data_IF_647746860077
#
_entry.id   IF_647746860077
#
_cell.length_a   1.000
_cell.length_b   1.000
_cell.length_c   1.000
_cell.angle_alpha   90.00
_cell.angle_beta   90.00
_cell.angle_gamma   90.00
#
_symmetry.space_group_name_H-M   'P 1'
#
loop_
_entity.id
_entity.type
_entity.pdbx_description
1 polymer ?
#
# COMPACT_ATOMS: atom_id res chain seq x y z
N UNK A 1 58.42 -89.85 9.96
CA UNK A 1 58.64 -90.51 8.51
C UNK A 1 58.16 -89.46 7.71
N UNK A 2 59.22 -88.79 6.30
CA UNK A 2 58.73 -88.64 5.56
C UNK A 2 57.91 -87.94 5.02
N UNK A 3 58.34 -86.60 4.66
CA UNK A 3 58.54 -85.99 3.36
C UNK A 3 57.15 -85.65 3.02
N UNK A 4 56.95 -84.11 2.29
CA UNK A 4 57.22 -83.68 1.18
C UNK A 4 56.80 -82.05 1.39
N UNK A 5 57.36 -81.09 1.39
CA UNK A 5 57.37 -79.19 0.79
C UNK A 5 56.94 -79.55 -0.56
N UNK A 6 56.46 -78.85 -0.55
CA UNK A 6 56.49 -77.74 -2.40
C UNK A 6 55.34 -76.55 -1.95
N UNK A 7 56.08 -75.95 -2.80
CA UNK A 7 56.13 -74.18 -2.37
C UNK A 7 55.20 -73.77 -3.19
N UNK A 8 54.51 -72.67 -3.31
CA UNK A 8 54.28 -71.17 -3.87
C UNK A 8 52.90 -70.75 -4.24
N UNK A 9 52.36 -69.48 -3.49
CA UNK A 9 52.32 -67.92 -4.08
C UNK A 9 50.99 -67.52 -4.61
N UNK A 10 50.74 -66.35 -4.19
CA UNK A 10 50.05 -65.69 -4.88
C UNK A 10 48.34 -65.18 -3.50
N UNK A 11 48.90 -63.96 -3.65
CA UNK A 11 47.68 -62.89 -3.03
C UNK A 11 46.55 -63.35 -2.19
N UNK A 12 46.91 -61.86 -0.93
CA UNK A 12 46.20 -61.40 -0.41
C UNK A 12 45.16 -60.70 -1.21
N UNK A 13 44.14 -60.10 -0.65
CA UNK A 13 42.60 -59.05 -1.17
C UNK A 13 41.39 -59.66 -1.20
N UNK A 14 40.76 -59.22 -0.04
CA UNK A 14 40.42 -58.17 0.67
C UNK A 14 39.41 -57.70 1.90
N UNK A 15 39.40 -57.67 2.56
CA UNK A 15 38.78 -56.91 3.51
C UNK A 15 38.47 -55.23 3.21
N UNK A 16 37.24 -55.01 2.55
CA UNK A 16 36.57 -53.63 3.17
C UNK A 16 35.22 -53.68 1.87
N UNK A 17 34.23 -53.93 2.76
CA UNK A 17 32.99 -54.11 1.91
C UNK A 17 32.21 -53.73 2.51
N UNK A 18 32.19 -51.85 2.91
CA UNK A 18 31.24 -51.29 3.82
C UNK A 18 32.08 -49.80 3.43
N UNK A 19 31.16 -48.80 2.44
CA UNK A 19 31.30 -47.84 2.14
C UNK A 19 31.04 -47.48 0.52
N UNK A 20 30.18 -47.61 0.18
CA UNK A 20 30.05 -46.63 -1.67
C UNK A 20 27.86 -46.93 -1.96
N UNK A 21 27.52 -46.27 -1.28
CA UNK A 21 26.20 -45.95 -2.25
C UNK A 21 25.77 -43.78 -2.31
N UNK A 22 26.88 -43.37 -1.85
CA UNK A 22 26.65 -42.15 -1.70
C UNK A 22 27.58 -41.34 -2.69
N UNK A 23 27.91 -41.77 -3.92
CA UNK A 23 28.02 -40.67 -4.84
C UNK A 23 28.40 -41.49 -6.19
N UNK A 24 27.05 -41.00 -7.33
CA UNK A 24 27.31 -41.10 -8.69
C UNK A 24 25.97 -40.60 -9.05
N UNK A 25 25.30 -39.00 -8.84
CA UNK A 25 24.89 -38.40 -9.82
C UNK A 25 24.83 -37.10 -9.74
N UNK A 26 25.88 -36.27 -9.92
CA UNK A 26 26.27 -35.30 -10.30
C UNK A 26 26.77 -34.92 -11.52
N UNK A 27 26.21 -35.87 -12.55
CA UNK A 27 26.15 -34.73 -13.83
C UNK A 27 24.81 -35.11 -14.54
N UNK A 28 24.62 -33.91 -15.22
CA UNK A 28 23.20 -33.70 -15.80
C UNK A 28 22.63 -35.07 -16.67
N UNK A 29 21.49 -35.49 -16.22
CA UNK A 29 21.07 -37.03 -17.07
C UNK A 29 20.93 -36.92 -18.30
N UNK A 30 21.59 -37.08 -19.68
CA UNK A 30 20.74 -36.50 -20.98
C UNK A 30 19.32 -37.81 -21.44
N UNK A 31 18.96 -38.35 -19.94
CA UNK A 31 17.91 -39.13 -20.03
C UNK A 31 16.61 -38.34 -19.47
N UNK A 32 16.63 -37.48 -18.52
CA UNK A 32 15.95 -37.56 -17.25
C UNK A 32 14.34 -37.53 -17.69
N UNK A 33 13.93 -37.29 -19.03
CA UNK A 33 12.61 -37.12 -19.89
C UNK A 33 12.21 -38.58 -19.50
N UNK A 34 12.77 -39.50 -20.47
CA UNK A 34 12.83 -41.27 -20.59
C UNK A 34 12.57 -41.40 -19.13
N UNK A 35 13.51 -41.77 -18.26
CA UNK A 35 13.13 -41.77 -17.09
C UNK A 35 11.79 -41.23 -16.10
N UNK A 36 11.70 -39.60 -16.09
CA UNK A 36 10.23 -39.29 -15.98
C UNK A 36 9.09 -40.06 -16.65
N UNK A 37 9.24 -40.79 -17.31
CA UNK A 37 8.21 -41.21 -18.37
C UNK A 37 7.78 -42.64 -17.78
N UNK A 38 8.93 -43.26 -17.30
CA UNK A 38 8.93 -44.71 -16.67
C UNK A 38 8.45 -44.85 -15.23
N UNK A 39 8.83 -43.61 -14.31
CA UNK A 39 8.61 -43.98 -13.19
C UNK A 39 7.31 -43.82 -12.36
N UNK A 40 7.16 -43.80 -11.36
CA UNK A 40 6.18 -43.71 -10.79
C UNK A 40 6.28 -42.31 -10.21
N UNK A 41 4.85 -41.90 -9.10
CA UNK A 41 4.88 -40.74 -8.66
C UNK A 41 5.76 -39.96 -7.68
N UNK A 42 6.78 -40.93 -7.00
CA UNK A 42 7.58 -40.92 -5.79
C UNK A 42 9.17 -40.61 -6.75
N UNK A 43 9.18 -41.61 -7.85
CA UNK A 43 10.31 -41.50 -9.05
C UNK A 43 10.07 -40.22 -9.50
N UNK A 44 8.93 -39.70 -10.24
CA UNK A 44 8.47 -38.41 -10.88
C UNK A 44 9.39 -37.21 -9.97
N UNK A 45 8.86 -37.12 -9.04
CA UNK A 45 9.16 -35.97 -7.45
C UNK A 45 10.67 -36.29 -7.54
N UNK A 46 11.26 -37.18 -7.14
CA UNK A 46 12.55 -37.63 -7.35
C UNK A 46 13.44 -36.57 -8.43
N UNK A 47 12.82 -37.18 -9.62
CA UNK A 47 13.84 -36.78 -10.86
C UNK A 47 13.37 -34.87 -11.15
N UNK A 48 12.16 -34.74 -10.67
CA UNK A 48 12.01 -32.86 -10.55
C UNK A 48 12.64 -32.12 -9.56
N UNK A 49 12.79 -33.18 -8.35
CA UNK A 49 13.66 -32.72 -7.37
C UNK A 49 15.45 -31.94 -7.71
N UNK A 50 15.56 -33.01 -8.30
CA UNK A 50 16.95 -32.74 -8.75
C UNK A 50 17.36 -32.03 -10.67
N UNK A 51 16.67 -31.80 -10.76
CA UNK A 51 16.88 -30.97 -12.28
C UNK A 51 17.36 -30.25 -11.98
N UNK A 52 18.49 -29.78 -12.71
CA UNK A 52 19.37 -28.80 -13.06
C UNK A 52 18.92 -28.00 -14.15
N UNK A 53 18.56 -26.86 -13.71
CA UNK A 53 18.96 -25.50 -14.66
C UNK A 53 19.71 -25.24 -15.87
N UNK A 54 21.25 -25.98 -15.53
CA UNK A 54 22.11 -25.72 -16.93
C UNK A 54 22.09 -26.84 -17.78
N UNK A 55 21.01 -28.01 -17.66
CA UNK A 55 20.71 -29.28 -18.38
C UNK A 55 20.12 -28.77 -19.88
N UNK A 56 20.71 -29.68 -20.82
CA UNK A 56 19.98 -28.95 -22.23
C UNK A 56 18.27 -29.70 -22.10
N UNK A 57 18.21 -30.99 -21.44
CA UNK A 57 16.83 -31.26 -21.46
C UNK A 57 16.07 -30.50 -20.05
N UNK A 58 16.32 -29.31 -19.84
CA UNK A 58 15.70 -28.89 -18.03
C UNK A 58 14.36 -28.52 -18.46
N UNK A 59 14.15 -27.61 -19.71
CA UNK A 59 12.92 -26.97 -20.14
C UNK A 59 11.65 -28.33 -20.66
N UNK A 60 12.24 -29.24 -21.52
CA UNK A 60 11.55 -30.00 -21.75
C UNK A 60 11.40 -31.44 -20.94
N UNK A 61 11.73 -31.46 -19.76
CA UNK A 61 11.61 -32.23 -18.88
C UNK A 61 10.37 -31.25 -18.00
N UNK A 62 11.12 -29.84 -17.63
CA UNK A 62 10.08 -29.42 -17.13
C UNK A 62 8.73 -29.67 -17.56
N UNK A 63 8.48 -28.49 -18.61
CA UNK A 63 7.07 -28.52 -19.51
C UNK A 63 6.64 -29.74 -19.32
N UNK A 64 7.06 -31.25 -19.52
CA UNK A 64 6.30 -32.49 -19.35
C UNK A 64 5.97 -32.83 -17.88
N UNK A 65 6.68 -32.09 -16.98
CA UNK A 65 6.37 -32.56 -15.52
C UNK A 65 4.95 -31.41 -14.86
N UNK A 66 5.23 -30.26 -15.68
CA UNK A 66 3.72 -29.12 -15.85
C UNK A 66 2.44 -29.72 -15.99
N UNK A 67 2.64 -30.35 -17.79
CA UNK A 67 1.84 -30.98 -18.20
C UNK A 67 1.18 -32.51 -18.08
N UNK A 68 2.14 -33.18 -17.09
CA UNK A 68 1.64 -34.51 -16.59
C UNK A 68 0.75 -33.89 -15.25
N UNK A 69 1.12 -32.80 -14.28
CA UNK A 69 0.22 -32.94 -13.37
C UNK A 69 -1.02 -32.04 -13.94
N UNK A 70 -1.34 -31.19 -14.85
CA UNK A 70 -2.47 -30.36 -14.99
C UNK A 70 -2.97 -31.43 -15.81
N UNK A 71 -3.10 -32.29 -16.48
CA UNK A 71 -3.46 -33.42 -17.35
C UNK A 71 -4.37 -34.16 -16.45
N UNK A 72 -3.92 -34.60 -15.24
CA UNK A 72 -3.74 -35.56 -13.96
C UNK A 72 -4.38 -35.20 -13.06
N UNK A 73 -4.82 -33.69 -13.21
CA UNK A 73 -4.90 -32.80 -11.32
C UNK A 73 -5.92 -33.55 -10.92
N UNK A 74 -7.36 -33.99 -11.74
CA UNK A 74 -8.76 -34.16 -11.40
C UNK A 74 -8.88 -35.47 -10.74
N UNK A 75 -7.72 -36.07 -11.89
CA UNK A 75 -8.35 -37.88 -11.16
C UNK A 75 -7.33 -37.61 -10.18
N UNK A 76 -6.14 -37.15 -9.59
CA UNK A 76 -5.57 -37.65 -8.49
C UNK A 76 -5.24 -36.20 -7.52
N UNK A 77 -6.28 -35.55 -7.57
CA UNK A 77 -5.98 -34.40 -6.76
C UNK A 77 -6.39 -34.83 -5.05
N UNK A 78 -6.62 -36.00 -4.83
CA UNK A 78 -6.79 -36.43 -3.58
C UNK A 78 -5.53 -36.68 -3.02
N UNK A 79 -4.89 -37.47 -3.76
CA UNK A 79 -3.51 -38.12 -3.56
C UNK A 79 -2.57 -37.19 -2.81
N UNK A 80 -1.82 -37.56 -1.76
CA UNK A 80 -1.08 -36.61 -0.95
C UNK A 80 0.87 -36.40 -1.66
N UNK A 81 0.89 -38.04 -2.19
CA UNK A 81 2.16 -38.27 -3.32
C UNK A 81 1.69 -37.45 -4.37
N UNK A 82 0.96 -36.93 -4.87
CA UNK A 82 0.62 -36.55 -5.71
C UNK A 82 0.77 -34.73 -5.94
N UNK A 83 0.30 -34.78 -4.64
CA UNK A 83 0.08 -33.00 -4.09
C UNK A 83 1.76 -32.85 -3.55
N UNK A 84 2.42 -33.92 -3.00
CA UNK A 84 3.87 -33.44 -3.07
C UNK A 84 4.25 -32.97 -4.24
N UNK A 85 4.44 -34.17 -5.19
CA UNK A 85 4.83 -34.31 -6.60
C UNK A 85 4.58 -32.70 -6.77
N UNK A 86 3.59 -32.63 -7.11
CA UNK A 86 2.76 -31.21 -7.82
C UNK A 86 3.94 -30.09 -6.97
N UNK A 87 3.78 -29.76 -5.98
CA UNK A 87 4.48 -28.58 -5.41
C UNK A 87 5.97 -28.48 -5.69
N UNK A 88 6.10 -29.73 -5.83
CA UNK A 88 8.05 -30.05 -6.46
C UNK A 88 7.93 -29.84 -7.98
N UNK A 89 7.29 -29.72 -8.62
CA UNK A 89 7.23 -29.65 -10.07
C UNK A 89 7.01 -27.88 -9.95
N UNK A 90 5.86 -27.58 -9.48
CA UNK A 90 5.87 -26.07 -9.66
C UNK A 90 7.17 -25.19 -8.80
N UNK A 91 7.63 -25.74 -7.68
CA UNK A 91 8.85 -25.05 -7.10
C UNK A 91 10.03 -25.04 -8.07
N UNK A 92 9.94 -26.13 -8.81
CA UNK A 92 11.29 -26.48 -9.44
C UNK A 92 11.70 -25.94 -11.18
N UNK A 93 10.31 -25.70 -11.57
CA UNK A 93 10.01 -24.95 -12.62
C UNK A 93 9.89 -23.11 -12.68
N UNK A 94 11.28 -22.59 -12.83
CA UNK A 94 10.81 -20.90 -13.05
C UNK A 94 9.74 -20.58 -13.97
N UNK A 95 8.73 -19.72 -13.73
CA UNK A 95 7.80 -19.20 -14.57
C UNK A 95 8.65 -18.44 -15.76
N UNK A 96 9.81 -17.72 -15.27
CA UNK A 96 11.22 -17.20 -16.22
C UNK A 96 11.07 -18.05 -17.30
N UNK A 97 11.35 -19.10 -16.89
CA UNK A 97 11.98 -20.27 -17.91
C UNK A 97 11.47 -19.92 -19.79
N UNK A 98 10.14 -19.87 -19.47
CA UNK A 98 9.58 -19.78 -21.14
C UNK A 98 8.14 -19.50 -20.91
N UNK A 99 7.70 -18.97 -21.65
CA UNK A 99 5.87 -18.14 -22.16
C UNK A 99 5.05 -19.60 -21.98
N UNK A 100 5.51 -20.63 -22.16
CA UNK A 100 4.46 -22.16 -21.64
C UNK A 100 4.70 -22.54 -20.41
N UNK A 101 5.95 -22.30 -20.06
CA UNK A 101 5.67 -22.56 -18.46
C UNK A 101 4.86 -21.45 -17.75
N UNK A 102 4.56 -20.42 -17.73
CA UNK A 102 4.30 -19.30 -17.24
C UNK A 102 2.86 -19.59 -17.61
N UNK A 103 1.89 -19.60 -19.01
CA UNK A 103 0.92 -20.19 -18.84
C UNK A 103 -0.02 -21.27 -18.51
N UNK A 104 1.55 -22.82 -18.45
CA UNK A 104 0.77 -23.87 -17.91
C UNK A 104 0.84 -23.54 -16.12
N UNK A 105 1.58 -22.45 -15.29
CA UNK A 105 1.47 -22.08 -14.44
C UNK A 105 0.09 -21.30 -14.09
N UNK A 106 -0.37 -20.75 -14.90
CA UNK A 106 -1.57 -20.01 -14.79
C UNK A 106 -2.63 -20.68 -15.05
N UNK A 107 -2.72 -21.88 -16.01
CA UNK A 107 -3.80 -22.81 -15.66
C UNK A 107 -4.07 -23.35 -14.73
N UNK A 108 -2.88 -24.01 -14.12
CA UNK A 108 -2.71 -24.74 -13.04
C UNK A 108 -3.24 -24.14 -11.82
N UNK A 109 -2.73 -22.65 -11.35
CA UNK A 109 -3.17 -21.57 -10.67
C UNK A 109 -5.06 -21.90 -10.45
N UNK A 110 -5.53 -21.57 -12.08
CA UNK A 110 -6.83 -21.66 -12.13
C UNK A 110 -7.49 -22.53 -11.47
N UNK A 111 -7.31 -23.99 -12.12
CA UNK A 111 -8.26 -25.04 -12.02
C UNK A 111 -7.75 -25.34 -10.46
N UNK A 112 -6.95 -25.66 -9.59
CA UNK A 112 -6.31 -26.52 -8.12
C UNK A 112 -7.13 -25.21 -7.46
N UNK A 113 -7.28 -26.31 -6.47
CA UNK A 113 -8.54 -25.57 -5.16
C UNK A 113 -7.31 -26.40 -3.63
N UNK A 114 -5.65 -26.81 -4.01
CA UNK A 114 -5.40 -26.92 -2.93
C UNK A 114 -4.30 -25.82 -2.48
N UNK A 115 -4.28 -25.86 -1.10
CA UNK A 115 -3.75 -24.45 -0.69
C UNK A 115 -1.77 -24.38 -0.87
N UNK A 116 -1.73 -25.49 -0.31
CA UNK A 116 -0.16 -25.80 -0.77
C UNK A 116 0.80 -25.88 -2.00
N UNK A 117 -0.67 -26.12 -3.24
CA UNK A 117 -0.16 -26.39 -4.69
C UNK A 117 -0.23 -24.37 -5.32
N UNK A 118 -1.36 -24.06 -4.53
CA UNK A 118 -1.58 -22.59 -5.11
C UNK A 118 -0.26 -21.27 -4.30
N UNK A 119 -0.10 -21.90 -3.64
CA UNK A 119 1.15 -21.39 -2.35
C UNK A 119 2.56 -21.56 -3.17
N UNK A 120 2.63 -22.24 -3.65
CA UNK A 120 3.65 -22.68 -4.65
C UNK A 120 3.93 -22.08 -6.21
N UNK A 121 2.67 -22.30 -6.48
CA UNK A 121 2.39 -21.38 -7.82
C UNK A 121 2.77 -19.84 -7.55
N UNK A 122 2.38 -19.03 -6.61
CA UNK A 122 2.53 -17.54 -6.25
C UNK A 122 4.08 -17.64 -5.49
N UNK A 123 4.84 -18.42 -5.19
CA UNK A 123 5.74 -17.86 -4.48
C UNK A 123 6.47 -18.24 -6.19
N UNK A 124 6.28 -18.86 -6.58
CA UNK A 124 7.25 -18.93 -8.30
C UNK A 124 6.87 -17.84 -9.12
N UNK A 125 5.66 -16.70 -9.17
CA UNK A 125 5.52 -15.98 -9.94
C UNK A 125 5.90 -14.57 -9.10
N UNK A 126 6.04 -14.74 -7.99
CA UNK A 126 6.68 -13.75 -7.15
C UNK A 126 8.09 -13.86 -7.71
N UNK A 127 8.97 -15.35 -7.70
CA UNK A 127 10.49 -15.29 -7.47
C UNK A 127 10.49 -14.90 -8.86
N UNK A 128 9.98 -14.96 -10.01
CA UNK A 128 9.96 -14.98 -11.84
C UNK A 128 9.91 -13.36 -11.98
N UNK A 129 8.98 -12.70 -10.85
CA UNK A 129 9.03 -10.97 -11.20
C UNK A 129 10.11 -10.37 -10.25
N UNK A 130 10.63 -10.94 -9.59
CA UNK A 130 11.82 -10.41 -8.67
C UNK A 130 13.03 -10.56 -9.54
N UNK A 131 13.29 -11.71 -10.23
CA UNK A 131 14.57 -11.90 -10.79
C UNK A 131 14.68 -10.72 -12.14
N UNK A 132 15.17 -9.74 -12.07
CA UNK A 132 15.56 -8.32 -12.56
C UNK A 132 15.97 -8.52 -13.86
N UNK A 133 15.49 -9.40 -14.75
CA UNK A 133 15.79 -9.98 -16.19
C UNK A 133 14.48 -10.02 -16.94
N UNK A 134 14.59 -8.89 -17.92
CA UNK A 134 13.00 -9.13 -18.99
C UNK A 134 11.98 -10.14 -18.91
N UNK A 135 11.93 -11.00 -18.34
CA UNK A 135 11.77 -12.56 -18.68
C UNK A 135 10.71 -13.31 -18.61
N UNK A 136 9.92 -12.27 -17.02
CA UNK A 136 8.61 -12.41 -16.70
C UNK A 136 7.84 -11.38 -15.84
N UNK A 137 6.67 -10.75 -17.42
CA UNK A 137 5.76 -9.55 -16.90
C UNK A 137 4.53 -10.57 -17.07
N UNK A 138 3.64 -11.08 -15.97
CA UNK A 138 2.44 -11.47 -15.96
C UNK A 138 1.48 -10.51 -17.01
N UNK A 139 0.90 -11.10 -17.72
CA UNK A 139 -0.34 -10.70 -18.43
C UNK A 139 -1.11 -10.29 -17.69
N UNK A 140 -2.37 -9.78 -18.06
CA UNK A 140 -3.76 -9.02 -17.10
C UNK A 140 -4.57 -10.21 -16.61
N UNK A 141 -4.73 -11.41 -17.55
CA UNK A 141 -5.13 -12.04 -16.91
C UNK A 141 -4.44 -13.28 -15.81
N UNK A 142 -3.27 -13.47 -15.84
CA UNK A 142 -2.89 -13.73 -14.84
C UNK A 142 -2.97 -12.82 -13.48
N UNK A 143 -3.10 -11.68 -13.93
CA UNK A 143 -2.95 -10.54 -12.76
C UNK A 143 -4.22 -10.46 -12.56
N UNK A 144 -5.19 -10.65 -13.10
CA UNK A 144 -6.51 -10.82 -12.50
C UNK A 144 -7.09 -12.07 -11.90
N UNK A 145 -6.69 -13.05 -12.42
CA UNK A 145 -6.87 -14.27 -11.76
C UNK A 145 -6.11 -14.30 -9.79
N UNK A 146 -4.83 -13.21 -9.91
CA UNK A 146 -4.49 -13.27 -8.45
C UNK A 146 -5.24 -12.43 -7.81
N UNK A 147 -5.93 -11.53 -8.00
CA UNK A 147 -6.49 -10.09 -7.76
C UNK A 147 -7.55 -11.04 -7.29
N UNK A 148 -8.43 -11.76 -8.38
CA UNK A 148 -10.02 -12.88 -7.96
C UNK A 148 -9.14 -13.11 -7.01
N UNK A 149 -8.91 -14.06 -6.82
CA UNK A 149 -7.88 -15.19 -5.29
C UNK A 149 -7.59 -14.20 -4.35
N UNK A 150 -7.08 -13.25 -4.38
CA UNK A 150 -6.56 -12.51 -3.33
C UNK A 150 -8.28 -11.58 -2.63
N UNK A 151 -9.14 -11.33 -3.27
CA UNK A 151 -10.27 -10.85 -2.89
C UNK A 151 -11.36 -11.67 -2.26
N UNK A 152 -11.05 -13.38 -2.87
CA UNK A 152 -11.41 -13.76 -2.26
C UNK A 152 -11.44 -14.56 -0.58
N UNK A 153 -10.22 -14.38 -1.02
CA UNK A 153 -9.37 -14.93 0.39
C UNK A 153 -9.81 -13.70 1.46
N UNK A 154 -9.86 -12.73 1.29
CA UNK A 154 -10.10 -11.24 1.96
C UNK A 154 -11.78 -11.72 2.36
N UNK A 155 -12.26 -11.85 1.56
CA UNK A 155 -13.79 -12.00 2.09
C UNK A 155 -14.52 -13.34 2.64
N UNK A 156 -13.13 -14.40 2.81
CA UNK A 156 -13.33 -15.56 3.82
C UNK A 156 -13.30 -15.51 4.92
N UNK A 157 -14.44 -16.61 5.86
CA UNK A 157 -14.31 -16.49 7.25
C UNK A 157 -11.93 -16.61 7.81
N UNK A 158 -11.78 -15.47 8.48
CA UNK A 158 -10.31 -15.67 9.11
C UNK A 158 -9.70 -16.97 9.64
N UNK A 159 -9.18 -17.17 8.97
CA UNK A 159 -8.39 -18.92 9.21
C UNK A 159 -7.01 -18.55 9.00
N UNK A 160 -5.75 -19.21 10.22
CA UNK A 160 -4.24 -18.86 10.35
C UNK A 160 -3.98 -19.12 8.63
N UNK A 161 -4.64 -20.44 7.84
CA UNK A 161 -4.03 -20.48 6.89
C UNK A 161 -4.73 -19.82 5.62
N UNK A 162 -5.74 -19.44 5.81
CA UNK A 162 -6.66 -18.03 4.20
C UNK A 162 -5.72 -16.88 5.04
N UNK A 163 -5.12 -15.98 5.78
CA UNK A 163 -4.65 -15.37 5.97
C UNK A 163 -3.36 -14.90 5.59
N UNK A 164 -2.28 -16.53 5.86
CA UNK A 164 -0.72 -16.91 5.12
C UNK A 164 -0.71 -16.83 3.76
N UNK A 165 -2.07 -17.70 3.09
CA UNK A 165 -1.98 -17.20 1.49
C UNK A 165 -2.17 -15.96 1.13
N UNK A 166 -3.64 -15.23 1.87
CA UNK A 166 -3.75 -13.39 1.54
C UNK A 166 -2.82 -13.03 1.57
N UNK A 167 -1.42 -13.14 2.53
CA UNK A 167 -0.30 -12.53 2.96
C UNK A 167 0.88 -12.63 1.63
N UNK A 168 0.73 -14.36 1.19
CA UNK A 168 1.54 -14.76 -0.10
C UNK A 168 0.76 -13.73 -1.98
N UNK A 169 -0.60 -13.91 -1.75
CA UNK A 169 -1.15 -13.41 -2.60
C UNK A 169 -0.92 -11.25 -3.30
N UNK A 170 -0.42 -11.01 -1.57
CA UNK A 170 -0.03 -9.70 -1.49
C UNK A 170 1.34 -9.92 -2.55
N UNK A 171 2.35 -10.53 -1.65
CA UNK A 171 3.16 -10.38 -2.22
C UNK A 171 3.33 -10.72 -3.57
N UNK A 172 2.95 -11.62 -4.12
CA UNK A 172 3.00 -11.73 -5.89
C UNK A 172 2.53 -10.51 -6.36
N UNK A 173 1.30 -9.68 -6.08
CA UNK A 173 0.64 -8.66 -6.61
C UNK A 173 1.74 -7.38 -6.85
N UNK A 174 2.34 -7.09 -5.45
CA UNK A 174 3.47 -6.38 -5.46
C UNK A 174 4.95 -6.33 -6.02
N UNK A 175 4.59 -7.92 -6.70
CA UNK A 175 6.05 -7.54 -7.80
C UNK A 175 5.54 -7.79 -9.34
N UNK A 176 4.01 -7.77 -9.37
CA UNK A 176 3.45 -7.60 -10.73
C UNK A 176 3.39 -5.73 -10.80
N UNK A 177 3.52 -5.29 -9.96
CA UNK A 177 3.26 -3.72 -10.51
C UNK A 177 2.41 -3.10 -11.03
N UNK A 178 1.20 -3.53 -11.01
CA UNK A 178 0.09 -3.36 -12.19
C UNK A 178 -0.93 -2.41 -11.47
N UNK A 179 -1.61 -1.67 -12.24
CA UNK A 179 -2.50 -0.59 -11.73
C UNK A 179 -4.11 -1.51 -11.42
N UNK A 180 -4.21 -2.25 -12.10
CA UNK A 180 -4.96 -3.11 -12.17
C UNK A 180 -5.11 -4.01 -10.65
N UNK A 181 -3.98 -4.55 -10.07
CA UNK A 181 -4.49 -5.07 -8.56
C UNK A 181 -4.74 -3.93 -7.58
N UNK A 182 -4.76 -2.32 -7.83
CA UNK A 182 -4.89 -1.70 -6.59
C UNK A 182 -5.83 -1.50 -5.66
N UNK A 183 -7.24 -1.96 -6.56
CA UNK A 183 -8.45 -2.28 -6.11
C UNK A 183 -8.32 -3.17 -4.92
N UNK A 184 -7.78 -4.65 -4.91
CA UNK A 184 -7.73 -5.91 -4.31
C UNK A 184 -6.50 -5.36 -2.97
N UNK A 185 -5.61 -4.50 -3.39
CA UNK A 185 -4.36 -4.06 -2.05
C UNK A 185 -4.93 -2.95 -1.29
N UNK A 186 -5.34 -1.82 -1.87
CA UNK A 186 -6.28 -0.92 -0.91
C UNK A 186 -7.60 -1.67 -0.28
N UNK A 187 -8.59 -2.78 -0.92
CA UNK A 187 -9.35 -3.90 0.43
C UNK A 187 -8.67 -3.97 1.42
N UNK A 188 -7.37 -4.60 1.06
CA UNK A 188 -6.84 -5.46 2.31
C UNK A 188 -5.91 -4.36 2.95
N UNK A 189 -5.57 -3.19 2.63
CA UNK A 189 -4.97 -2.51 3.27
C UNK A 189 -6.22 -1.56 4.36
N UNK A 190 -7.18 -1.83 3.93
CA UNK A 190 -8.14 -1.52 4.94
C UNK A 190 -8.86 -2.25 6.03
N UNK A 191 -8.41 -3.78 5.73
CA UNK A 191 -8.43 -4.61 6.50
C UNK A 191 -8.71 -4.38 8.18
N UNK A 192 -8.99 -5.02 9.02
CA UNK A 192 -9.00 -5.06 10.87
C UNK A 192 -7.70 -5.83 10.66
N UNK A 193 -6.96 -6.56 10.13
CA UNK A 193 -6.21 -7.60 10.61
C UNK A 193 -5.05 -6.72 9.99
N UNK A 194 -4.28 -6.24 11.69
CA UNK A 194 -3.05 -5.84 11.21
C UNK A 194 -1.79 -5.86 10.29
N UNK A 195 -1.40 -7.37 10.19
CA UNK A 195 -0.63 -8.38 9.68
C UNK A 195 -0.65 -7.76 7.90
N UNK A 196 -2.08 -7.90 7.60
CA UNK A 196 -3.03 -7.76 6.17
C UNK A 196 -2.66 -6.48 5.68
N UNK A 197 -2.75 -5.47 6.38
CA UNK A 197 -3.37 -4.35 6.52
C UNK A 197 -1.84 -3.21 5.85
N UNK A 198 -0.85 -3.51 6.64
CA UNK A 198 0.51 -3.37 6.99
C UNK A 198 1.60 -3.92 5.53
N UNK A 199 1.22 -5.25 5.30
CA UNK A 199 1.56 -6.07 4.57
C UNK A 199 1.18 -4.79 3.26
N UNK A 200 0.02 -5.15 3.19
CA UNK A 200 -0.52 -4.25 1.84
C UNK A 200 -0.40 -2.69 1.59
N UNK A 201 0.04 -2.18 2.65
CA UNK A 201 0.87 -0.73 3.07
C UNK A 201 2.15 -0.60 2.41
N UNK A 202 2.84 -1.53 2.85
CA UNK A 202 4.43 -2.33 2.04
C UNK A 202 4.09 -2.60 0.74
N UNK A 203 3.15 -2.83 -0.11
CA UNK A 203 2.86 -3.31 -1.33
C UNK A 203 2.88 -2.01 -2.05
N UNK A 204 1.55 -1.48 -1.76
CA UNK A 204 0.85 0.01 -2.23
C UNK A 204 2.64 1.17 -2.07
N UNK A 205 2.90 0.76 -1.19
CA UNK A 205 3.85 1.87 -1.22
C UNK A 205 5.41 1.57 -2.26
N UNK A 206 5.39 0.72 -2.23
CA UNK A 206 6.60 0.08 -3.45
C UNK A 206 6.33 0.69 -5.35
N UNK A 207 5.22 1.10 -5.03
CA UNK A 207 5.21 1.31 -6.70
C UNK A 207 3.97 2.48 -7.11
N UNK A 208 3.92 3.37 -6.06
CA UNK A 208 3.18 4.34 -5.97
C UNK A 208 2.80 5.51 -7.48
N UNK A 209 3.95 5.50 -8.14
CA UNK A 209 3.49 6.28 -9.52
C UNK A 209 2.93 5.19 -10.85
N UNK A 210 2.26 4.03 -10.13
CA UNK A 210 1.64 3.42 -11.15
C UNK A 210 -0.13 3.50 -11.15
N UNK A 211 -0.38 4.20 -9.57
CA UNK A 211 -1.54 3.84 -8.45
C UNK A 211 -2.31 5.65 -8.77
N UNK A 212 -1.48 6.71 -8.85
CA UNK A 212 -1.92 7.83 -8.87
C UNK A 212 -3.51 8.36 -8.84
N UNK A 213 -3.56 7.76 -10.60
CA UNK A 213 -4.96 7.71 -10.90
C UNK A 213 -6.44 7.03 -10.02
N UNK A 214 -5.48 5.82 -9.42
CA UNK A 214 -6.61 5.51 -8.88
C UNK A 214 -6.92 5.54 -7.33
N UNK A 215 -5.40 6.54 -7.07
CA UNK A 215 -5.94 7.11 -5.87
C UNK A 215 -6.73 8.20 -6.03
N UNK A 216 -6.66 8.86 -6.83
CA UNK A 216 -7.17 10.38 -7.22
C UNK A 216 -8.86 10.31 -7.23
N UNK A 217 -9.21 8.79 -7.80
CA UNK A 217 -10.98 8.54 -8.08
C UNK A 217 -11.58 8.47 -6.39
N UNK A 218 -10.69 7.47 -5.87
CA UNK A 218 -10.86 7.23 -4.24
C UNK A 218 -10.92 8.75 -3.52
N UNK A 219 -9.88 9.67 -4.06
CA UNK A 219 -10.09 10.68 -2.47
C UNK A 219 -11.29 11.52 -3.38
N UNK A 220 -11.86 11.79 -4.83
CA UNK A 220 -12.84 12.39 -5.10
C UNK A 220 -14.16 11.84 -4.88
N UNK A 221 -14.23 10.58 -5.19
CA UNK A 221 -15.60 9.77 -5.45
C UNK A 221 -15.64 8.77 -4.19
N UNK A 222 -14.97 8.23 -3.50
CA UNK A 222 -14.67 6.98 -2.46
C UNK A 222 -16.14 7.45 -1.07
N UNK A 223 -16.13 6.57 -0.41
CA UNK A 223 -16.60 6.56 0.75
C UNK A 223 -15.66 7.68 1.72
N UNK A 224 -16.24 8.24 2.95
CA UNK A 224 -15.38 9.32 4.00
C UNK A 224 -14.43 8.21 4.60
N UNK A 225 -14.33 6.86 4.67
CA UNK A 225 -13.26 6.43 5.22
C UNK A 225 -12.29 5.92 4.01
N UNK A 226 -12.77 5.76 3.02
CA UNK A 226 -11.88 5.19 2.01
C UNK A 226 -10.78 6.63 1.41
N UNK A 227 -11.58 8.29 1.81
CA UNK A 227 -11.59 9.05 0.88
C UNK A 227 -10.09 9.63 2.41
N UNK A 228 -10.25 9.01 3.06
CA UNK A 228 -9.34 9.41 4.32
C UNK A 228 -7.82 7.87 4.25
N UNK A 229 -8.45 6.85 4.11
CA UNK A 229 -7.46 5.69 4.36
C UNK A 229 -6.57 6.22 2.76
N UNK A 230 -7.02 6.93 1.62
CA UNK A 230 -6.15 6.80 0.48
C UNK A 230 -5.30 7.97 0.71
N UNK A 231 -5.87 9.06 1.40
CA UNK A 231 -4.95 10.13 1.75
C UNK A 231 -3.88 9.97 2.85
N UNK A 232 -4.07 9.04 4.07
CA UNK A 232 -2.98 8.82 4.48
C UNK A 232 -1.97 7.64 3.71
N UNK A 233 -2.37 6.98 3.20
CA UNK A 233 -1.83 5.95 2.23
C UNK A 233 -0.73 6.83 1.58
N UNK A 234 -1.36 8.41 0.55
CA UNK A 234 -0.38 9.19 -0.25
C UNK A 234 0.86 9.80 0.87
N UNK A 235 0.02 10.71 1.68
CA UNK A 235 1.05 11.51 3.17
C UNK A 235 2.21 10.43 3.98
N UNK A 236 1.60 9.38 3.69
CA UNK A 236 2.46 8.50 4.78
C UNK A 236 3.70 7.83 4.16
N UNK A 237 3.72 7.74 2.65
CA UNK A 237 4.57 7.14 1.85
C UNK A 237 5.59 8.57 1.53
N UNK A 238 7.08 7.90 1.83
CA UNK A 238 8.24 8.85 1.53
C UNK A 238 8.41 8.96 0.08
N UNK A 239 8.19 7.89 -0.71
CA UNK A 239 8.77 7.94 -2.34
C UNK A 239 7.34 8.90 -3.22
N UNK A 240 6.78 9.33 -2.00
CA UNK A 240 5.99 10.40 -2.73
C UNK A 240 6.05 11.93 -2.88
N UNK A 241 5.94 12.44 -4.07
CA UNK A 241 6.10 13.98 -3.78
C UNK A 241 5.79 14.73 -3.17
N UNK A 242 6.36 15.99 -2.67
CA UNK A 242 5.47 16.85 -2.06
C UNK A 242 4.30 17.12 -3.32
N UNK A 243 4.61 17.50 -4.64
CA UNK A 243 3.64 18.26 -5.14
C UNK A 243 2.27 16.97 -5.06
N UNK A 244 2.84 15.95 -5.30
CA UNK A 244 1.34 14.60 -5.25
C UNK A 244 0.58 14.68 -4.11
N UNK A 245 1.46 15.24 -3.04
CA UNK A 245 0.85 15.13 -1.73
C UNK A 245 -0.40 15.98 -1.49
N UNK A 246 0.81 17.25 -2.01
CA UNK A 246 -0.32 18.76 -2.23
C UNK A 246 -1.38 18.03 -2.88
N UNK A 247 -1.26 17.86 -4.28
CA UNK A 247 -2.49 17.96 -4.71
C UNK A 247 -3.57 16.88 -4.63
N UNK A 248 -3.27 15.67 -4.00
CA UNK A 248 -4.01 15.03 -3.49
C UNK A 248 -4.68 15.36 -2.09
N UNK A 249 -4.03 16.32 -1.40
CA UNK A 249 -4.54 16.86 -0.25
C UNK A 249 -5.63 18.09 -0.66
N UNK A 250 -5.48 18.84 -1.83
CA UNK A 250 -6.65 19.75 -2.19
C UNK A 250 -7.78 19.19 -2.88
N UNK A 251 -7.45 18.17 -3.29
CA UNK A 251 -8.55 16.88 -4.07
C UNK A 251 -10.03 16.50 -2.93
N UNK A 252 -8.71 16.07 -1.94
CA UNK A 252 -9.18 15.77 -0.56
C UNK A 252 -10.37 16.86 0.38
N UNK A 253 -10.01 17.58 0.29
CA UNK A 253 -10.14 19.18 0.66
C UNK A 253 -11.30 19.67 0.10
N UNK A 254 -10.98 19.90 -1.21
CA UNK A 254 -12.18 20.16 -2.37
C UNK A 254 -14.04 19.57 -1.87
N UNK A 255 -13.36 17.95 -1.66
CA UNK A 255 -14.41 17.13 -1.84
C UNK A 255 -15.17 16.99 -0.49
N UNK A 256 -14.48 17.42 0.53
CA UNK A 256 -15.19 17.84 2.09
C UNK A 256 -15.96 19.41 2.19
N UNK A 257 -15.95 19.81 1.11
CA UNK A 257 -16.69 21.24 1.36
C UNK A 257 -17.92 21.05 0.21
N UNK A 258 -17.54 20.83 -0.84
CA UNK A 258 -18.67 20.47 -1.51
C UNK A 258 -19.67 19.19 -0.87
N UNK A 259 -19.39 18.59 0.06
CA UNK A 259 -20.44 17.93 0.83
C UNK A 259 -21.18 18.34 1.74
N UNK A 260 -20.40 19.59 2.45
CA UNK A 260 -21.59 20.54 3.73
C UNK A 260 -22.15 21.27 3.35
N UNK A 261 -22.28 21.35 1.79
CA UNK A 261 -23.33 22.30 0.96
C UNK A 261 -25.01 21.68 1.16
N UNK A 262 -24.98 20.39 1.17
CA UNK A 262 -26.26 19.72 0.93
C UNK A 262 -26.73 19.04 2.07
N UNK A 263 -26.16 18.98 3.11
CA UNK A 263 -26.35 18.14 4.52
C UNK A 263 -25.57 19.31 5.33
N UNK A 264 -26.50 19.45 6.67
CA UNK A 264 -26.30 19.68 7.85
C UNK A 264 -25.40 18.60 8.73
N UNK A 265 -24.67 18.09 8.40
CA UNK A 265 -24.14 16.79 8.84
C UNK A 265 -22.40 16.95 9.36
N UNK A 266 -22.33 18.34 10.87
CA UNK A 266 -21.46 18.12 11.54
C UNK A 266 -20.62 16.78 11.63
N UNK A 267 -20.36 16.50 11.02
CA UNK A 267 -19.57 15.14 11.34
C UNK A 267 -17.77 15.37 11.47
N UNK A 268 -17.42 15.01 13.09
CA UNK A 268 -16.12 14.84 13.44
C UNK A 268 -15.21 14.47 12.35
N UNK A 269 -15.83 13.09 11.44
CA UNK A 269 -14.42 12.59 10.63
C UNK A 269 -14.36 13.49 9.67
N UNK A 270 -15.38 14.26 8.78
CA UNK A 270 -15.20 15.17 7.95
C UNK A 270 -14.10 16.65 8.16
N UNK A 271 -14.35 16.98 9.85
CA UNK A 271 -13.38 17.79 10.19
C UNK A 271 -11.90 17.13 10.37
N UNK A 272 -11.52 16.10 10.66
CA UNK A 272 -10.85 15.26 10.82
C UNK A 272 -10.15 15.14 9.50
N UNK A 273 -10.52 14.48 8.44
CA UNK A 273 -10.21 14.71 7.43
C UNK A 273 -9.60 16.37 6.34
N UNK A 274 -10.77 17.03 6.95
CA UNK A 274 -10.23 18.46 6.51
C UNK A 274 -9.04 19.06 7.11
N UNK A 275 -8.61 18.84 8.76
CA UNK A 275 -7.66 19.32 8.74
C UNK A 275 -6.43 18.43 8.44
N UNK A 276 -6.60 17.08 8.15
CA UNK A 276 -5.00 16.32 7.96
C UNK A 276 -4.87 17.12 6.23
N UNK A 277 -5.71 17.40 5.37
CA UNK A 277 -5.60 17.62 4.12
C UNK A 277 -4.84 19.44 4.19
N UNK A 278 -5.81 20.02 5.36
CA UNK A 278 -5.14 21.84 5.55
C UNK A 278 -3.71 21.76 6.06
N UNK A 279 -3.36 20.60 6.79
CA UNK A 279 -1.93 20.48 7.35
C UNK A 279 -0.90 20.28 6.64
N UNK A 280 -1.32 19.14 5.38
CA UNK A 280 -0.36 18.88 4.55
C UNK A 280 0.05 20.52 3.57
N UNK A 281 -1.16 21.12 3.01
CA UNK A 281 -1.28 22.26 2.36
C UNK A 281 -0.36 23.44 2.82
N UNK A 282 -0.65 23.55 4.39
CA UNK A 282 0.26 24.22 4.83
C UNK A 282 2.15 23.62 5.59
N UNK A 283 1.95 22.87 5.40
CA UNK A 283 3.31 22.32 5.55
C UNK A 283 4.33 22.41 4.20
N UNK A 284 3.44 22.16 2.34
CA UNK A 284 4.17 22.47 1.63
C UNK A 284 4.34 24.35 1.03
N UNK A 285 3.27 25.05 1.94
CA UNK A 285 3.12 26.17 1.06
C UNK A 285 2.12 26.05 -0.39
N UNK A 286 1.14 25.19 -0.17
CA UNK A 286 0.44 25.36 -1.47
C UNK A 286 -0.53 26.14 -1.51
N UNK A 287 -0.02 27.58 -2.45
CA UNK A 287 -0.96 28.66 -2.65
C UNK A 287 -2.23 28.19 -3.72
N UNK A 288 -1.83 27.51 -4.27
CA UNK A 288 -3.23 26.83 -5.82
C UNK A 288 -4.62 26.48 -4.89
N UNK A 289 -4.71 26.50 -3.67
CA UNK A 289 -5.67 26.32 -3.16
C UNK A 289 -6.16 27.16 -2.15
N UNK A 290 -5.69 28.69 -2.88
CA UNK A 290 -6.71 29.91 -2.00
C UNK A 290 -7.56 30.04 -2.17
N UNK A 291 -8.24 29.91 -3.32
CA UNK A 291 -9.76 29.68 -3.57
C UNK A 291 -10.63 28.55 -2.82
N UNK A 292 -9.85 27.75 -2.27
CA UNK A 292 -10.41 26.64 -1.72
C UNK A 292 -10.59 27.01 -0.32
N UNK A 293 -9.39 27.76 -0.02
CA UNK A 293 -8.97 28.53 1.53
C UNK A 293 -9.87 28.79 2.26
N UNK A 294 -10.53 29.99 1.35
CA UNK A 294 -11.88 30.89 1.66
C UNK A 294 -12.56 30.29 1.77
N UNK A 295 -13.21 29.07 1.65
CA UNK A 295 -14.58 28.40 1.40
C UNK A 295 -14.29 27.04 2.99
N UNK A 296 -13.14 26.44 3.39
CA UNK A 296 -12.37 26.02 4.76
C UNK A 296 -12.62 26.90 5.76
N UNK A 297 -12.13 28.14 5.56
CA UNK A 297 -12.48 29.16 6.74
C UNK A 297 -13.41 29.39 7.25
N UNK A 298 -14.86 29.64 6.32
CA UNK A 298 -16.19 29.85 6.40
C UNK A 298 -16.87 28.78 6.97
N UNK A 299 -16.62 27.57 7.01
CA UNK A 299 -17.28 26.30 7.02
C UNK A 299 -16.46 26.08 8.52
N UNK A 300 -15.14 26.45 8.35
CA UNK A 300 -14.71 25.94 9.94
C UNK A 300 -14.95 26.52 10.64
N UNK A 301 -15.38 28.10 10.90
CA UNK A 301 -15.68 29.08 11.51
C UNK A 301 -16.79 28.43 12.10
N UNK A 302 -18.22 27.89 11.55
CA UNK A 302 -19.56 27.20 11.77
C UNK A 302 -19.35 25.91 12.63
N UNK A 303 -17.86 25.62 11.96
CA UNK A 303 -17.90 23.93 12.58
C UNK A 303 -17.03 24.11 14.46
N UNK A 304 -16.58 25.08 14.36
CA UNK A 304 -15.95 25.43 15.49
C UNK A 304 -16.72 25.97 16.48
N UNK A 305 -18.32 27.00 15.84
CA UNK A 305 -19.05 27.46 16.62
C UNK A 305 -19.62 26.15 17.31
N UNK A 306 -20.02 25.16 16.50
CA UNK A 306 -20.63 23.68 16.76
C UNK A 306 -19.98 23.33 17.71
N UNK A 307 -18.94 23.37 18.08
CA UNK A 307 -18.11 22.26 19.36
C UNK A 307 -17.69 21.53 18.19
N UNK A 308 -17.32 21.32 16.87
CA UNK A 308 -16.45 20.12 16.40
C UNK A 308 -15.28 19.71 16.19
N UNK A 309 -14.47 21.72 16.10
CA UNK A 309 -13.41 22.19 16.45
C UNK A 309 -12.41 22.35 17.75
N UNK A 310 -11.99 22.48 18.40
CA UNK A 310 -11.06 23.10 19.29
C UNK A 310 -10.34 24.41 19.14
N UNK A 311 -10.00 24.81 19.89
CA UNK A 311 -9.50 26.29 19.59
C UNK A 311 -8.08 25.98 18.81
N UNK A 312 -7.47 24.62 19.34
CA UNK A 312 -5.97 24.61 18.45
C UNK A 312 -6.30 24.37 17.07
N UNK A 313 -7.19 23.72 17.18
CA UNK A 313 -7.62 23.48 15.44
C UNK A 313 -8.13 24.45 14.64
N UNK A 314 -8.77 25.30 14.77
CA UNK A 314 -9.60 26.65 14.03
C UNK A 314 -8.01 27.80 14.49
N UNK A 315 -7.66 27.54 15.17
CA UNK A 315 -6.30 28.53 15.41
C UNK A 315 -5.12 27.94 13.81
N UNK A 316 -5.32 26.59 14.05
CA UNK A 316 -4.56 26.09 13.09
C UNK A 316 -4.88 26.45 11.54
N UNK A 317 -5.92 26.31 11.21
CA UNK A 317 -6.93 26.90 10.17
C UNK A 317 -6.67 28.31 9.52
N UNK A 318 -6.99 29.30 10.80
CA UNK A 318 -6.57 31.06 10.17
C UNK A 318 -5.62 31.18 10.08
N UNK A 319 -4.16 30.34 11.03
CA UNK A 319 -2.77 31.01 10.20
C UNK A 319 -2.47 29.98 8.93
N UNK A 320 -3.53 28.77 8.46
CA UNK A 320 -3.18 28.35 6.83
C UNK A 320 -3.73 29.11 6.22
N UNK A 321 -4.98 29.69 6.69
CA UNK A 321 -5.39 30.75 5.42
C UNK A 321 -5.05 32.14 5.27
N UNK A 322 -4.33 32.71 6.34
CA UNK A 322 -3.30 33.86 6.23
C UNK A 322 -2.25 33.12 4.97
N UNK A 323 -1.45 32.14 5.70
CA UNK A 323 -0.72 31.72 4.82
C UNK A 323 -0.69 31.15 3.47
N UNK A 324 -1.92 30.40 3.21
CA UNK A 324 -2.20 30.24 1.45
C UNK A 324 -3.00 30.57 0.59
N UNK A 325 -4.08 32.08 1.09
CA UNK A 325 -4.46 32.90 0.58
C UNK A 325 -4.55 34.09 1.49
N UNK A 326 -3.41 34.59 1.34
CA UNK A 326 -3.08 36.25 2.10
C UNK A 326 -3.82 37.05 1.41
N UNK A 327 -4.55 36.97 0.19
CA UNK A 327 -4.99 38.41 -0.49
C UNK A 327 -6.92 38.20 -0.03
N UNK A 328 -7.34 36.71 -0.13
CA UNK A 328 -8.37 36.02 0.42
C UNK A 328 -8.59 36.45 1.87
N UNK A 329 -7.14 36.22 2.88
CA UNK A 329 -7.44 36.30 4.21
C UNK A 329 -7.52 37.78 4.60
N UNK A 330 -7.31 38.59 4.06
CA UNK A 330 -6.99 39.85 4.65
C UNK A 330 -8.41 40.39 4.77
N UNK A 331 -9.91 40.56 3.96
CA UNK A 331 -10.75 40.48 4.20
C UNK A 331 -11.31 39.87 5.21
N UNK A 332 -11.61 38.53 4.87
CA UNK A 332 -12.25 37.76 5.38
C UNK A 332 -11.77 37.46 7.27
N UNK A 333 -10.52 37.49 7.69
CA UNK A 333 -10.19 38.07 8.61
C UNK A 333 -10.75 39.30 9.87
N UNK A 334 -10.42 40.06 8.71
CA UNK A 334 -10.67 41.46 9.42
C UNK A 334 -12.18 41.70 9.75
N UNK A 335 -13.23 41.32 8.62
CA UNK A 335 -14.41 40.71 8.85
C UNK A 335 -15.04 39.93 10.10
N UNK A 336 -14.11 38.91 10.48
CA UNK A 336 -14.60 38.14 11.12
C UNK A 336 -14.21 38.96 12.71
N UNK A 337 -12.82 39.28 12.39
CA UNK A 337 -12.26 40.51 14.16
C UNK A 337 -13.24 41.74 13.90
N UNK A 338 -14.31 41.61 13.48
CA UNK A 338 -15.66 42.77 13.24
C UNK A 338 -16.18 42.10 14.31
N UNK A 339 -16.67 40.70 14.07
CA UNK A 339 -17.94 40.04 14.81
C UNK A 339 -17.46 39.76 15.78
N UNK A 340 -16.24 39.69 16.30
CA UNK A 340 -15.57 39.30 17.43
C UNK A 340 -15.53 40.54 18.37
N UNK A 341 -15.26 41.81 17.65
CA UNK A 341 -15.35 42.92 18.14
C UNK A 341 -16.67 42.90 18.84
N UNK A 342 -17.97 42.98 17.89
CA UNK A 342 -19.12 43.22 18.45
C UNK A 342 -20.00 42.18 19.88
N UNK A 343 -19.54 41.11 19.27
CA UNK A 343 -19.77 39.67 20.35
C UNK A 343 -19.01 40.22 21.59
N UNK A 344 -17.85 40.80 22.00
CA UNK A 344 -17.37 41.58 22.81
C UNK A 344 -18.17 42.70 23.49
N UNK A 345 -18.23 43.44 22.73
CA UNK A 345 -19.53 44.75 23.13
C UNK A 345 -20.72 44.27 23.73
N UNK A 346 -21.24 43.05 22.98
CA UNK A 346 -22.56 42.38 23.97
C UNK A 346 -22.26 41.53 24.77
N UNK A 347 -20.64 41.70 25.57
CA UNK A 347 -20.45 40.33 26.69
C UNK A 347 -20.65 38.99 26.47
N UNK A 348 -20.51 38.53 25.31
CA UNK A 348 -20.66 37.20 24.86
C UNK A 348 -19.26 36.77 24.90
N UNK A 349 -18.61 35.72 25.30
CA UNK A 349 -17.15 35.04 25.60
C UNK A 349 -17.25 34.88 24.13
N UNK A 350 -16.20 35.51 23.91
CA UNK A 350 -14.86 35.24 22.46
C UNK A 350 -14.30 34.70 23.30
N UNK A 351 -13.53 33.43 22.53
CA UNK A 351 -12.40 32.43 23.36
C UNK A 351 -11.20 33.42 22.58
N UNK A 352 -10.28 34.02 23.65
CA UNK A 352 -9.50 34.86 24.00
C UNK A 352 -7.88 34.40 22.49
N UNK A 353 -7.75 32.89 22.71
CA UNK A 353 -6.81 32.56 21.41
C UNK A 353 -7.27 32.76 20.49
N UNK A 354 -8.65 32.85 20.32
CA UNK A 354 -9.06 32.90 18.72
C UNK A 354 -8.92 34.26 18.29
N UNK A 355 -9.25 35.40 19.34
CA UNK A 355 -8.84 36.58 19.06
C UNK A 355 -7.51 37.02 18.59
N UNK A 356 -6.58 36.65 19.92
CA UNK A 356 -5.39 36.54 19.54
C UNK A 356 -4.54 36.25 18.29
N UNK A 357 -5.08 34.90 17.46
CA UNK A 357 -4.48 34.44 16.61
C UNK A 357 -5.36 34.83 15.17
N UNK A 358 -6.27 35.72 15.23
CA UNK A 358 -7.12 36.43 13.92
C UNK A 358 -6.13 37.80 13.83
N UNK A 359 -5.45 38.02 15.62
CA UNK A 359 -4.99 39.69 15.41
C UNK A 359 -3.70 39.40 14.86
N UNK A 360 -2.94 38.24 15.38
CA UNK A 360 -1.60 37.81 14.77
C UNK A 360 -1.46 37.88 13.28
N UNK A 361 -2.95 36.58 12.81
CA UNK A 361 -2.93 37.10 11.64
C UNK A 361 -2.93 38.12 10.80
N UNK A 362 -4.01 39.17 11.05
CA UNK A 362 -3.62 40.54 10.36
C UNK A 362 -2.58 41.29 10.44
N UNK A 363 -1.66 40.96 11.04
CA UNK A 363 -0.54 41.64 11.42
C UNK A 363 0.17 41.48 10.60
N UNK A 364 0.48 39.51 10.49
CA UNK A 364 1.04 39.38 9.24
C UNK A 364 0.95 39.90 7.85
N UNK A 365 -0.32 39.93 7.83
CA UNK A 365 -0.74 40.11 6.27
C UNK A 365 -0.54 41.88 5.90
N UNK A 366 -0.25 42.82 7.39
CA UNK A 366 0.01 44.22 7.14
C UNK A 366 -1.10 44.74 6.44
N UNK A 367 -2.71 44.68 5.61
CA UNK A 367 -3.13 44.99 5.08
C UNK A 367 -3.86 46.19 5.91
N UNK A 368 -3.97 47.04 5.05
CA UNK A 368 -4.76 48.52 5.66
C UNK A 368 -6.31 48.43 5.91
N UNK A 369 -6.94 47.26 5.45
CA UNK A 369 -8.38 47.27 5.17
C UNK A 369 -9.11 46.92 6.61
N UNK A 370 -7.76 46.34 7.64
CA UNK A 370 -7.45 46.00 9.12
C UNK A 370 -7.65 47.09 9.90
N UNK A 371 -7.33 47.89 9.27
CA UNK A 371 -7.04 49.41 10.20
C UNK A 371 -8.64 49.16 11.96
N UNK A 372 -9.64 49.77 10.83
CA UNK A 372 -10.71 50.43 11.89
C UNK A 372 -11.19 49.31 12.88
N UNK A 373 -11.34 48.10 12.37
CA UNK A 373 -11.30 46.95 13.37
C UNK A 373 -10.31 46.23 14.03
N UNK A 374 -9.31 46.28 14.01
CA UNK A 374 -7.89 46.55 14.85
C UNK A 374 -7.93 47.63 15.80
N UNK A 375 -8.16 48.73 15.26
CA UNK A 375 -8.42 50.27 16.55
C UNK A 375 -9.71 50.03 17.31
N UNK A 376 -10.94 49.32 16.47
CA UNK A 376 -12.18 49.49 17.73
C UNK A 376 -11.72 48.04 18.81
N UNK A 377 -11.03 46.81 18.30
CA UNK A 377 -10.55 46.23 19.35
C UNK A 377 -9.44 47.04 20.63
N UNK A 378 -9.14 47.51 20.55
CA UNK A 378 -8.15 48.34 21.10
C UNK A 378 -9.43 49.21 22.25
N UNK A 379 -10.76 49.37 21.59
CA UNK A 379 -11.51 50.56 22.84
C UNK A 379 -12.54 49.08 23.31
N UNK A 380 -12.57 47.83 22.80
CA UNK A 380 -13.10 46.79 23.61
C UNK A 380 -13.03 46.25 24.92
N UNK A 381 -13.88 45.67 25.80
CA UNK A 381 -13.46 45.24 27.39
C UNK A 381 -12.50 43.85 27.08
N UNK A 382 -11.49 44.21 26.10
CA UNK A 382 -10.75 42.61 25.68
C UNK A 382 -9.58 42.84 26.71
N UNK A 383 -9.08 41.76 27.49
CA UNK A 383 -7.62 41.25 28.44
C UNK A 383 -6.68 42.09 27.85
N UNK A 384 -5.73 42.49 28.61
CA UNK A 384 -4.79 43.59 28.15
C UNK A 384 -3.59 42.90 26.88
N UNK A 385 -4.03 41.48 27.04
CA UNK A 385 -2.82 40.87 26.00
C UNK A 385 -3.37 40.97 24.73
N UNK A 386 -4.96 40.70 24.03
CA UNK A 386 -5.73 41.45 23.23
C UNK A 386 -5.34 42.85 22.41
N UNK A 387 -5.46 44.07 23.74
CA UNK A 387 -5.50 45.64 23.50
C UNK A 387 -3.77 45.23 23.18
N UNK A 388 -3.13 44.47 23.88
CA UNK A 388 -1.56 44.73 23.08
C UNK A 388 -1.13 44.33 21.86
N UNK A 389 -1.54 43.65 21.72
CA UNK A 389 -1.97 42.62 20.34
C UNK A 389 -2.10 43.54 19.12
N UNK A 390 -3.18 44.18 19.51
CA UNK A 390 -4.13 44.94 18.57
C UNK A 390 -3.28 46.05 17.86
N UNK A 391 -2.60 47.05 19.32
CA UNK A 391 -1.86 47.94 18.90
C UNK A 391 -0.65 47.94 18.44
N UNK A 392 -0.07 46.44 18.53
CA UNK A 392 1.58 45.93 18.05
C UNK A 392 1.10 45.74 16.11
N UNK A 393 -0.25 44.89 16.11
CA UNK A 393 -0.85 45.34 14.71
C UNK A 393 -0.98 46.03 14.21
N UNK A 394 -1.61 47.01 14.23
CA UNK A 394 -1.86 48.57 13.71
C UNK A 394 -0.30 49.03 13.42
N UNK A 395 0.42 49.26 14.42
CA UNK A 395 1.80 49.51 13.93
C UNK A 395 2.61 49.33 12.59
N UNK A 396 1.90 48.04 12.29
CA UNK A 396 2.92 46.96 11.04
C UNK A 396 2.52 47.00 10.40
N UNK A 397 0.83 47.42 9.72
CA UNK A 397 0.26 48.12 8.56
C UNK A 397 0.55 48.87 7.78
N UNK A 398 0.53 48.17 6.13
CA UNK A 398 1.25 49.17 4.97
C UNK A 398 0.02 49.59 4.28
N UNK A 399 0.44 51.02 4.71
CA UNK A 399 -0.65 51.93 3.78
C UNK A 399 -0.86 51.78 2.15
#
# INVERSE_FOLDING_TARGET
MNCTKKTYSVCAVSIALLCSVSAAFSQGNPGALKEFVKENISGKTRIVKNLNGASKNFVETSLYALNFLYENYDLLSSDEDFIAFAVEAVRAVPASSSPEAARLLEKIFAVNKNAALQNAVLENFTRAARSSAEAFSPDEATVALVNSYAADLLKAAPSSNSRDQLLRAIDALAQFRRSSSFSVLFSCYLSSDTAVSEKAAEALNNFSGVYENSVRTLITGGTLHEKKAALDLVLQNPKNSDFFKAEMSENALSSTIYKAGDVELYDKEYAALKMQAVRELYRVSWTRSARLMRDVFVSSRKEYEAGLLTDNQFIEIIYAFTRLAPAEAAENLTNYLKALNKNQEENKPSGTPIVLAVIQSLQLLRDKIAFDDLLYATYQNYPDEVISAARDALSKLKW
#
